data_IF_292888784625
#
_entry.id   IF_292888784625
#
_cell.length_a   1.000
_cell.length_b   1.000
_cell.length_c   1.000
_cell.angle_alpha   90.00
_cell.angle_beta   90.00
_cell.angle_gamma   90.00
#
_symmetry.space_group_name_H-M   'P 1'
#
loop_
_entity.id
_entity.type
_entity.pdbx_description
1 polymer ?
#
# COMPACT_ATOMS: atom_id res chain seq x y z
N UNK A 1 15.13 -13.01 10.80
CA UNK A 1 14.28 -13.38 11.41
C UNK A 1 13.95 -11.67 10.77
N UNK A 2 12.88 -11.87 9.57
CA UNK A 2 12.56 -10.42 9.20
C UNK A 2 11.06 -10.58 8.61
N UNK A 3 10.64 -9.34 8.16
CA UNK A 3 9.43 -9.27 7.78
C UNK A 3 9.04 -9.89 6.61
N UNK A 4 8.00 -10.37 5.36
CA UNK A 4 8.34 -11.06 4.45
C UNK A 4 6.85 -9.71 3.72
N UNK A 5 5.94 -10.25 3.83
CA UNK A 5 4.46 -9.54 3.63
C UNK A 5 3.68 -9.66 4.13
N UNK A 6 2.82 -8.40 3.64
CA UNK A 6 1.03 -8.27 4.71
C UNK A 6 0.07 -9.12 3.66
N UNK A 7 -0.86 -9.80 3.85
CA UNK A 7 -2.02 -9.94 3.56
C UNK A 7 -3.23 -9.22 3.68
N UNK A 8 -3.74 -8.83 2.80
CA UNK A 8 -5.49 -7.91 2.19
C UNK A 8 -6.27 -9.25 2.20
N UNK A 9 -7.76 -9.46 2.30
CA UNK A 9 -8.95 -9.86 2.28
C UNK A 9 -9.17 -9.04 1.48
N UNK A 10 -9.66 -9.65 0.42
CA UNK A 10 -10.64 -8.53 -0.88
C UNK A 10 -11.78 -9.07 -1.21
N UNK A 11 -12.67 -8.33 -1.38
CA UNK A 11 -13.87 -8.89 -1.42
C UNK A 11 -14.10 -9.08 -3.41
N UNK A 12 -13.61 -8.43 -4.09
CA UNK A 12 -13.78 -8.12 -5.51
C UNK A 12 -12.19 -8.79 -5.68
N UNK A 13 -11.34 -9.51 -6.51
CA UNK A 13 -9.77 -9.68 -6.89
C UNK A 13 -9.76 -8.81 -8.02
N UNK A 14 -10.36 -8.83 -9.22
CA UNK A 14 -10.00 -8.33 -10.29
C UNK A 14 -10.19 -6.95 -9.80
N UNK A 15 -11.29 -6.17 -9.13
CA UNK A 15 -11.28 -4.75 -8.87
C UNK A 15 -10.14 -4.24 -8.10
N UNK A 16 -9.82 -5.10 -7.18
CA UNK A 16 -8.81 -4.78 -6.14
C UNK A 16 -7.21 -4.92 -6.81
N UNK A 17 -7.13 -5.83 -8.02
CA UNK A 17 -5.69 -6.17 -9.17
C UNK A 17 -5.86 -4.93 -9.65
N UNK A 18 -7.39 -4.08 -10.40
CA UNK A 18 -7.01 -3.11 -10.96
C UNK A 18 -6.43 -1.47 -10.14
N UNK A 19 -6.89 -1.80 -9.18
CA UNK A 19 -6.51 -0.67 -8.20
C UNK A 19 -5.04 -0.95 -8.35
N UNK A 20 -4.78 -1.81 -7.43
CA UNK A 20 -3.37 -1.72 -7.23
C UNK A 20 -1.75 -1.87 -8.15
N UNK A 21 -2.81 -2.34 -9.55
CA UNK A 21 -2.17 -2.00 -10.56
C UNK A 21 -2.08 -0.55 -11.06
N UNK A 22 -3.12 0.40 -10.79
CA UNK A 22 -3.16 1.55 -11.26
C UNK A 22 -2.31 2.29 -9.92
N UNK A 23 -2.28 1.89 -9.21
CA UNK A 23 -1.02 2.68 -7.99
C UNK A 23 0.06 2.32 -8.60
N UNK A 24 0.75 1.28 -8.90
CA UNK A 24 1.98 0.51 -9.49
C UNK A 24 2.34 -0.58 -8.87
N UNK A 25 1.89 -1.09 -8.53
CA UNK A 25 2.19 -3.04 -8.14
C UNK A 25 2.37 -3.98 -9.34
N UNK A 26 3.18 -4.85 -9.42
CA UNK A 26 3.06 -5.94 -9.97
C UNK A 26 3.17 -6.92 -9.78
N UNK A 27 2.11 -7.94 -10.68
CA UNK A 27 1.48 -8.88 -10.19
C UNK A 27 2.30 -10.20 -10.53
N UNK A 28 2.89 -10.57 -9.78
CA UNK A 28 4.20 -11.74 -9.78
C UNK A 28 3.74 -12.92 -9.93
N UNK A 29 2.37 -13.54 -9.64
CA UNK A 29 1.70 -14.70 -9.58
C UNK A 29 0.56 -14.62 -9.10
N UNK A 30 0.07 -16.09 -9.25
CA UNK A 30 -1.21 -16.58 -8.84
C UNK A 30 -1.43 -17.77 -7.85
N UNK A 31 -1.58 -18.21 -6.78
CA UNK A 31 -1.77 -19.29 -6.18
C UNK A 31 -3.61 -20.00 -5.71
N UNK A 32 -3.94 -20.34 -6.74
CA UNK A 32 -5.17 -20.22 -7.12
C UNK A 32 -6.61 -20.90 -6.16
N UNK A 33 -5.45 -21.73 -5.41
CA UNK A 33 -6.54 -22.45 -4.46
C UNK A 33 -5.28 -23.10 -3.22
N UNK A 34 -5.69 -22.20 -2.18
CA UNK A 34 -5.17 -22.36 -0.63
C UNK A 34 -6.00 -22.58 -0.01
N UNK A 35 -6.14 -22.79 1.37
CA UNK A 35 -6.72 -23.14 2.80
C UNK A 35 -7.28 -21.24 2.86
N UNK A 36 -6.52 -20.75 2.55
CA UNK A 36 -6.75 -19.31 2.16
C UNK A 36 -7.75 -18.56 1.47
N UNK A 37 -7.87 -19.33 0.47
CA UNK A 37 -8.52 -18.81 -0.69
C UNK A 37 -7.36 -18.89 -1.73
N UNK A 38 -7.85 -17.94 -2.72
CA UNK A 38 -7.02 -17.45 -4.25
C UNK A 38 -5.93 -15.95 -3.59
N UNK A 39 -4.42 -16.70 -3.56
CA UNK A 39 -3.92 -15.63 -3.24
C UNK A 39 -3.18 -15.00 -4.55
N UNK A 40 -3.34 -13.32 -4.81
CA UNK A 40 -2.76 -12.97 -5.88
C UNK A 40 -1.23 -12.33 -5.15
N UNK A 41 -0.43 -12.48 -5.56
CA UNK A 41 0.88 -11.62 -5.38
C UNK A 41 1.59 -10.55 -6.15
N UNK A 42 2.38 -9.65 -4.78
CA UNK A 42 1.96 -8.14 -5.67
C UNK A 42 3.57 -7.57 -4.83
N UNK A 43 3.91 -6.98 -6.30
CA UNK A 43 4.98 -5.81 -5.83
C UNK A 43 5.14 -4.99 -6.17
N UNK A 44 6.07 -3.55 -6.00
CA UNK A 44 6.02 -2.77 -6.46
C UNK A 44 7.81 -3.23 -7.14
N UNK A 45 8.12 -2.20 -8.34
CA UNK A 45 9.40 -2.12 -8.82
C UNK A 45 10.23 -2.11 -8.05
N UNK A 46 10.54 -1.37 -7.16
CA UNK A 46 11.67 -0.77 -5.88
C UNK A 46 11.41 -1.93 -4.99
N UNK A 47 10.43 -3.10 -5.25
CA UNK A 47 10.59 -3.90 -4.13
C UNK A 47 11.41 -5.34 -4.37
N UNK A 48 11.90 -5.89 -3.70
CA UNK A 48 12.97 -6.89 -3.76
C UNK A 48 12.51 -8.56 -3.83
N UNK A 49 11.00 -8.13 -2.89
CA UNK A 49 10.02 -9.65 -2.98
C UNK A 49 8.79 -9.23 -2.75
N UNK A 50 7.95 -10.00 -2.54
CA UNK A 50 6.67 -9.75 -2.69
C UNK A 50 6.02 -9.01 -1.21
N UNK A 51 5.71 -8.15 -1.49
CA UNK A 51 4.90 -7.26 -0.61
C UNK A 51 3.77 -7.52 0.25
N UNK A 52 2.80 -7.66 -0.61
CA UNK A 52 1.18 -7.68 -0.64
C UNK A 52 0.85 -8.97 -1.59
N UNK A 53 -0.46 -9.82 -0.82
CA UNK A 53 -0.97 -10.87 -1.17
C UNK A 53 -2.43 -9.77 -0.87
N UNK A 54 -2.66 -10.21 -1.97
CA UNK A 54 -4.52 -10.01 -2.02
C UNK A 54 -5.02 -12.03 -1.95
N UNK A 55 -5.91 -11.93 -1.14
CA UNK A 55 -6.53 -12.48 -0.39
C UNK A 55 -8.00 -12.65 -1.00
N UNK A 56 -8.38 -13.62 -1.95
CA UNK A 56 -9.57 -13.80 -1.66
C UNK A 56 -11.13 -15.17 -1.46
N UNK A 57 -11.12 -15.21 -1.09
CA UNK A 57 -12.01 -16.05 -0.01
C UNK A 57 -13.30 -16.35 -0.98
N UNK A 58 -13.90 -17.46 -1.85
CA UNK A 58 -15.43 -17.39 -2.10
C UNK A 58 -16.23 -17.99 -1.00
N UNK A 59 -17.27 -16.32 -0.89
CA UNK A 59 -18.36 -16.68 0.07
C UNK A 59 -17.97 -15.52 1.28
N UNK A 60 -16.75 -16.01 1.83
CA UNK A 60 -16.41 -15.81 3.11
C UNK A 60 -15.64 -13.99 2.52
N UNK A 61 -16.60 -13.06 2.82
CA UNK A 61 -16.17 -11.42 2.78
C UNK A 61 -15.12 -11.07 3.90
N UNK A 62 -14.17 -9.99 3.26
CA UNK A 62 -13.37 -9.41 4.03
C UNK A 62 -13.73 -9.11 5.47
N UNK A 63 -13.33 -9.59 6.50
CA UNK A 63 -14.34 -8.91 7.67
C UNK A 63 -13.08 -7.97 8.56
N UNK A 64 -13.70 -6.50 8.06
CA UNK A 64 -12.69 -5.46 8.66
C UNK A 64 -13.85 -4.60 9.51
N UNK A 65 -14.20 -5.23 10.56
CA UNK A 65 -15.21 -4.28 11.15
C UNK A 65 -14.62 -4.03 12.72
N UNK A 66 -14.59 -2.91 12.31
CA UNK A 66 -14.26 -2.61 14.48
C UNK A 66 -12.70 -2.13 14.05
N UNK A 67 -12.20 -1.81 15.43
CA UNK A 67 -11.25 -1.04 15.89
C UNK A 67 -9.38 -1.64 16.09
N UNK A 68 -9.86 -3.09 15.53
CA UNK A 68 -8.60 -3.89 15.33
C UNK A 68 -8.14 -4.39 14.32
N UNK A 69 -6.67 -4.70 13.70
CA UNK A 69 -6.59 -5.35 13.13
C UNK A 69 -5.83 -4.16 12.36
N UNK A 70 -5.47 -4.46 10.59
CA UNK A 70 -4.51 -3.83 9.93
C UNK A 70 -4.72 -2.37 9.94
N UNK A 71 -4.33 -1.28 10.50
CA UNK A 71 -4.73 0.50 10.33
C UNK A 71 -4.28 0.91 9.23
N UNK A 72 -3.24 0.85 8.32
CA UNK A 72 -2.50 1.07 7.30
C UNK A 72 -1.30 0.45 6.79
N UNK A 73 -0.75 0.54 5.72
CA UNK A 73 0.60 0.20 4.85
C UNK A 73 1.36 1.50 4.44
N UNK A 74 2.48 1.51 4.01
CA UNK A 74 2.77 2.86 4.14
C UNK A 74 3.80 2.56 2.70
N UNK A 75 3.88 3.35 2.03
CA UNK A 75 5.02 3.63 -0.02
C UNK A 75 5.52 4.68 -0.07
N UNK A 76 6.89 4.31 -0.31
CA UNK A 76 7.62 5.46 -0.15
C UNK A 76 7.10 5.63 -2.10
N UNK A 77 7.11 7.37 -2.09
CA UNK A 77 6.92 7.99 -3.56
C UNK A 77 8.11 8.67 -3.29
N UNK A 78 8.90 9.11 -4.74
CA UNK A 78 10.01 9.98 -5.25
C UNK A 78 9.50 11.50 -5.12
N UNK A 79 8.49 11.56 -6.04
CA UNK A 79 7.58 12.79 -6.17
C UNK A 79 6.05 12.73 -5.70
N UNK A 80 5.85 13.67 -4.44
CA UNK A 80 4.29 13.14 -3.77
C UNK A 80 3.73 13.74 -5.16
N UNK A 81 3.90 15.40 -5.63
CA UNK A 81 2.75 16.06 -6.75
C UNK A 81 3.00 15.40 -8.64
N UNK A 82 4.43 14.32 -8.87
CA UNK A 82 3.68 13.57 -9.75
C UNK A 82 2.76 12.50 -9.16
N UNK A 83 3.01 11.62 -8.46
CA UNK A 83 2.28 10.54 -8.10
C UNK A 83 0.75 11.29 -8.38
N UNK A 84 0.33 12.41 -7.27
CA UNK A 84 -0.88 12.45 -7.00
C UNK A 84 -1.92 13.10 -8.42
N UNK A 85 -1.08 13.26 -9.05
CA UNK A 85 -0.87 14.07 -10.83
C UNK A 85 -1.46 11.91 -11.51
N UNK A 86 -0.59 11.40 -11.43
CA UNK A 86 -0.82 9.74 -12.05
C UNK A 86 -1.70 9.05 -11.83
N UNK A 87 -2.23 9.56 -10.04
CA UNK A 87 -3.04 8.30 -9.46
C UNK A 87 -4.24 9.30 -9.88
N UNK A 88 -4.54 10.71 -9.64
CA UNK A 88 -6.04 10.80 -10.66
C UNK A 88 -6.22 10.54 -12.13
N UNK A 89 -5.16 10.52 -12.67
CA UNK A 89 -4.98 10.32 -14.49
C UNK A 89 -5.50 8.61 -14.09
N UNK A 90 -5.59 8.36 -13.18
CA UNK A 90 -6.13 6.57 -13.27
C UNK A 90 -7.43 6.26 -12.34
N UNK A 91 -8.11 7.96 -11.91
CA UNK A 91 -9.30 7.57 -10.99
C UNK A 91 -9.45 7.10 -9.59
N UNK A 92 -8.15 7.49 -8.89
CA UNK A 92 -7.58 7.37 -7.87
C UNK A 92 -7.67 8.65 -6.78
N UNK A 93 -8.59 8.68 -6.16
CA UNK A 93 -8.28 10.05 -5.37
C UNK A 93 -7.35 9.89 -4.19
N UNK A 94 -6.65 11.14 -3.68
CA UNK A 94 -5.76 10.86 -2.59
C UNK A 94 -6.45 12.56 -1.42
N UNK A 95 -6.30 12.21 -0.25
CA UNK A 95 -6.30 13.14 0.92
C UNK A 95 -5.46 14.12 0.27
N UNK A 96 -5.66 15.86 1.07
CA UNK A 96 -4.59 16.63 0.26
C UNK A 96 -3.49 16.27 1.29
N UNK A 97 -2.15 16.14 0.79
CA UNK A 97 -0.96 16.20 1.66
C UNK A 97 -0.69 17.18 2.57
N UNK A 98 0.06 16.38 3.63
CA UNK A 98 0.39 17.26 4.87
C UNK A 98 2.09 17.02 4.89
N UNK A 99 2.55 17.81 5.70
CA UNK A 99 3.43 17.80 6.05
C UNK A 99 3.89 17.22 7.57
N UNK A 100 4.32 16.42 8.55
CA UNK A 100 4.30 15.90 9.44
C UNK A 100 5.29 16.94 10.39
N UNK A 101 6.10 17.90 9.20
CA UNK A 101 7.45 18.47 9.99
C UNK A 101 7.30 20.10 9.56
N UNK A 102 6.38 20.17 9.26
CA UNK A 102 5.83 21.54 8.39
C UNK A 102 6.90 22.24 6.81
N UNK A 103 7.97 21.25 6.90
CA UNK A 103 8.96 21.24 5.66
C UNK A 103 8.34 21.28 4.17
N UNK A 104 8.96 21.27 3.16
CA UNK A 104 7.79 21.62 1.95
C UNK A 104 8.24 19.90 0.98
N UNK A 105 9.69 19.41 1.77
CA UNK A 105 10.01 17.77 1.17
C UNK A 105 9.12 17.05 1.99
N UNK A 106 8.80 16.69 3.00
CA UNK A 106 8.03 15.77 3.36
C UNK A 106 7.09 15.87 3.99
N UNK A 107 6.47 14.93 2.93
CA UNK A 107 4.97 15.20 2.31
C UNK A 107 4.26 13.60 2.58
N UNK A 108 3.43 13.50 3.11
CA UNK A 108 2.63 12.38 3.65
C UNK A 108 1.04 12.57 2.90
N UNK A 109 0.29 11.61 2.61
CA UNK A 109 -0.81 11.71 2.32
C UNK A 109 -1.36 10.22 2.35
N UNK A 110 -2.71 9.75 1.96
CA UNK A 110 -3.36 8.74 2.43
C UNK A 110 -4.36 8.30 0.70
N UNK A 111 -4.13 7.23 0.72
CA UNK A 111 -5.68 6.43 -0.27
C UNK A 111 -6.08 5.49 0.05
N UNK A 112 -7.44 5.10 -0.47
CA UNK A 112 -8.23 3.83 0.11
C UNK A 112 -8.40 3.18 -1.02
N UNK A 113 -8.57 2.04 -0.75
CA UNK A 113 -8.41 0.77 -1.53
C UNK A 113 -9.80 0.55 -1.82
N UNK A 114 -10.08 -0.73 -2.40
CA UNK A 114 -11.98 -0.74 -2.96
C UNK A 114 -12.38 -1.45 -1.46
N UNK A 115 -11.67 -2.35 -0.65
CA UNK A 115 -11.98 -2.40 0.09
C UNK A 115 -12.13 -1.62 1.66
N UNK A 116 -11.50 -0.84 1.59
CA UNK A 116 -11.80 0.52 2.66
C UNK A 116 -10.37 0.16 3.11
N UNK A 117 -9.17 -0.02 2.68
CA UNK A 117 -7.95 -0.35 3.47
C UNK A 117 -7.32 0.85 2.90
N UNK A 118 -6.60 1.21 4.09
CA UNK A 118 -5.71 2.85 4.03
C UNK A 118 -4.42 2.37 3.44
N UNK A 119 -3.84 3.19 2.70
CA UNK A 119 -2.60 3.23 2.48
C UNK A 119 -1.74 4.43 2.21
N UNK A 120 -0.70 4.89 2.82
CA UNK A 120 -0.55 6.15 2.78
C UNK A 120 1.28 5.88 2.15
N UNK A 121 1.11 7.28 1.71
CA UNK A 121 2.36 7.66 0.63
C UNK A 121 3.29 8.46 1.11
N UNK A 122 4.37 8.22 1.27
CA UNK A 122 5.25 8.98 1.97
C UNK A 122 6.40 9.50 1.04
N UNK A 123 6.94 10.89 1.06
CA UNK A 123 7.70 11.20 0.40
C UNK A 123 9.01 12.00 1.62
N UNK A 124 9.88 11.32 1.49
CA UNK A 124 10.81 11.45 2.52
C UNK A 124 11.69 12.92 2.04
N UNK A 125 12.06 13.73 3.16
CA UNK A 125 12.91 14.82 2.85
C UNK A 125 14.10 14.43 2.37
N UNK A 126 14.74 15.44 1.29
CA UNK A 126 16.10 14.84 0.77
C UNK A 126 17.12 14.65 1.72
N UNK A 127 17.64 13.48 1.36
CA UNK A 127 19.02 13.39 2.45
C UNK A 127 18.68 12.15 3.11
N UNK A 128 17.26 11.74 3.53
CA UNK A 128 16.73 10.97 4.52
C UNK A 128 16.56 9.40 3.68
N UNK A 129 17.54 8.26 4.56
CA UNK A 129 17.33 6.70 4.44
C UNK A 129 15.58 6.91 3.52
N UNK A 130 15.70 5.66 2.91
CA UNK A 130 14.32 5.45 2.35
C UNK A 130 13.43 3.95 3.26
N UNK A 131 13.52 4.91 4.52
CA UNK A 131 12.40 4.34 5.87
C UNK A 131 12.63 4.79 6.87
N UNK A 132 11.87 4.59 7.83
CA UNK A 132 12.30 4.54 8.94
C UNK A 132 13.54 3.36 9.90
N UNK A 133 14.31 4.50 10.59
CA UNK A 133 15.48 3.49 11.28
C UNK A 133 15.62 4.17 12.95
N UNK A 134 16.18 3.53 13.11
CA UNK A 134 16.65 3.77 14.85
C UNK A 134 17.67 5.01 14.80
N UNK A 135 17.99 5.60 13.64
CA UNK A 135 18.46 7.04 13.91
C UNK A 135 17.17 8.22 13.81
N UNK A 136 16.21 8.05 13.42
CA UNK A 136 14.86 9.08 13.33
C UNK A 136 14.88 9.13 15.16
N UNK A 137 14.80 8.40 16.39
CA UNK A 137 14.87 8.72 17.14
C UNK A 137 15.96 8.86 18.50
N UNK A 138 15.68 9.80 18.99
CA UNK A 138 16.73 10.29 20.03
C UNK A 138 17.32 9.23 21.04
N UNK A 139 17.98 8.83 21.27
CA UNK A 139 17.99 7.98 22.31
C UNK A 139 18.24 8.55 23.88
#
# INVERSE_FOLDING_TARGET
MRTLHVGLHVADLDRSLDFYRAVGYEVVGHVPETPLGHLAMLKLPGDDFVAVELVHAPGGGAQHGGSTGLSHFAIQVESMDATLVNLAARGIDAEAPTSPDGSTDFRTTRVIDPDGNTIELVQWPAGHAEGLSAADWPT
#
